data_IF_004384496289
#
_entry.id   IF_004384496289
#
_cell.length_a   1.000
_cell.length_b   1.000
_cell.length_c   1.000
_cell.angle_alpha   90.00
_cell.angle_beta   90.00
_cell.angle_gamma   90.00
#
_symmetry.space_group_name_H-M   'P 1'
#
loop_
_entity.id
_entity.type
_entity.pdbx_description
1 polymer ?
#
# COMPACT_ATOMS: atom_id res chain seq x y z
N UNK A 1 14.91 -5.20 -11.20
CA UNK A 1 13.77 -5.69 -10.18
C UNK A 1 13.22 -4.97 -9.93
N UNK A 2 11.52 -5.27 -10.31
CA UNK A 2 10.01 -5.15 -9.96
C UNK A 2 9.73 -4.74 -8.55
N UNK A 3 10.39 -4.89 -8.04
CA UNK A 3 10.61 -4.85 -6.02
C UNK A 3 9.76 -3.16 -5.71
N UNK A 4 11.08 -2.51 -5.77
CA UNK A 4 11.30 -0.83 -5.65
C UNK A 4 9.29 -0.27 -6.21
N UNK A 5 9.16 -0.84 -7.46
CA UNK A 5 7.73 -0.32 -8.33
C UNK A 5 6.60 -0.94 -7.37
N UNK A 6 6.45 -2.51 -6.87
CA UNK A 6 5.61 -3.42 -6.51
C UNK A 6 5.72 -2.18 -4.41
N UNK A 7 6.51 -2.06 -4.30
CA UNK A 7 6.23 -1.68 -2.92
C UNK A 7 5.81 -0.17 -3.06
N UNK A 8 6.02 0.68 -3.67
CA UNK A 8 5.83 2.11 -4.31
C UNK A 8 4.41 2.02 -4.03
N UNK A 9 3.37 1.20 -4.93
CA UNK A 9 2.40 0.43 -5.67
C UNK A 9 1.35 0.08 -4.35
N UNK A 10 2.20 -0.51 -3.51
CA UNK A 10 1.15 -1.35 -2.37
C UNK A 10 0.82 0.21 -1.51
N UNK A 11 1.80 0.98 -1.43
CA UNK A 11 1.90 2.01 -0.45
C UNK A 11 1.37 3.45 -0.99
N UNK A 12 1.15 3.56 -1.90
CA UNK A 12 0.70 5.04 -2.83
C UNK A 12 -0.70 5.56 -2.30
N UNK A 13 -1.55 4.82 -1.14
CA UNK A 13 -2.82 5.22 -0.99
C UNK A 13 -2.33 6.67 0.24
N UNK A 14 -0.71 6.52 0.72
CA UNK A 14 -0.26 7.29 1.70
C UNK A 14 0.31 8.29 1.50
N UNK A 15 0.32 8.46 -0.46
CA UNK A 15 1.10 9.81 -0.72
C UNK A 15 0.13 11.19 -1.25
N UNK A 16 -1.29 10.15 -1.01
CA UNK A 16 -2.23 11.51 -1.39
C UNK A 16 -3.44 11.46 -0.44
N UNK A 17 -4.08 12.18 -0.78
CA UNK A 17 -5.44 12.92 -0.15
C UNK A 17 -5.63 12.17 1.20
N UNK A 18 -6.87 11.31 1.89
CA UNK A 18 -6.76 11.05 3.05
C UNK A 18 -5.77 10.14 3.63
N UNK A 19 -5.31 9.66 2.93
CA UNK A 19 -4.03 8.71 3.49
C UNK A 19 -2.62 9.28 3.69
N UNK A 20 -2.55 10.58 2.89
CA UNK A 20 -1.47 11.77 2.98
C UNK A 20 -1.40 12.53 4.32
N UNK A 21 -2.72 12.80 4.42
CA UNK A 21 -3.48 13.78 5.72
C UNK A 21 -3.44 12.84 7.08
N UNK A 22 -3.54 11.16 7.03
CA UNK A 22 -3.45 10.72 7.75
C UNK A 22 -1.82 10.17 8.49
N UNK A 23 -0.91 10.18 7.36
CA UNK A 23 0.22 10.10 7.52
C UNK A 23 1.41 11.06 8.02
N UNK A 24 0.66 12.29 7.40
CA UNK A 24 0.96 13.50 7.94
C UNK A 24 0.70 13.78 9.47
N UNK A 25 -0.45 13.37 9.93
CA UNK A 25 -0.75 13.84 11.64
C UNK A 25 -1.78 14.33 11.82
N UNK A 26 -2.17 14.69 10.42
CA UNK A 26 -3.30 16.01 10.69
C UNK A 26 -4.51 15.64 10.00
N UNK A 27 -4.94 14.41 10.45
CA UNK A 27 -6.22 13.55 10.51
C UNK A 27 -7.07 13.25 11.91
N UNK A 28 -8.29 13.70 11.87
CA UNK A 28 -8.32 13.46 13.46
C UNK A 28 -9.32 11.89 13.14
N UNK A 29 -9.83 11.41 14.46
CA UNK A 29 -10.26 9.94 14.60
C UNK A 29 -11.91 10.26 13.54
N UNK A 30 -12.39 11.59 13.85
CA UNK A 30 -13.58 11.65 12.92
C UNK A 30 -13.63 11.50 11.54
N UNK A 31 -12.48 12.56 11.07
CA UNK A 31 -12.12 12.57 9.61
C UNK A 31 -12.08 10.94 9.17
N UNK A 32 -11.13 10.43 9.77
CA UNK A 32 -11.53 8.47 9.49
C UNK A 32 -12.05 7.93 9.66
N UNK A 33 -13.23 8.04 10.28
CA UNK A 33 -14.58 7.56 10.47
C UNK A 33 -15.31 7.77 9.29
N UNK A 34 -15.46 9.44 8.64
CA UNK A 34 -15.73 9.90 8.11
C UNK A 34 -15.52 9.24 6.65
N UNK A 35 -14.18 9.20 6.51
CA UNK A 35 -13.44 8.88 4.83
C UNK A 35 -14.03 7.34 4.79
N UNK A 36 -14.13 6.81 6.03
CA UNK A 36 -14.66 4.99 5.74
C UNK A 36 -15.95 4.70 5.37
N UNK A 37 -16.59 5.43 5.97
CA UNK A 37 -18.20 5.50 6.41
C UNK A 37 -18.39 5.39 4.30
N UNK A 38 -17.64 5.94 3.59
CA UNK A 38 -18.08 5.97 2.12
C UNK A 38 -17.24 5.24 1.38
N UNK A 39 -15.96 4.43 1.96
CA UNK A 39 -14.75 4.04 1.19
C UNK A 39 -14.84 3.00 1.67
N UNK A 40 -15.23 2.02 0.95
CA UNK A 40 -14.88 -0.18 1.10
C UNK A 40 -13.27 0.01 0.99
N UNK A 41 -12.64 -0.94 1.72
CA UNK A 41 -11.02 -1.37 0.66
C UNK A 41 -10.94 -2.04 -0.15
N UNK A 42 -10.31 -2.10 -1.07
CA UNK A 42 -9.91 -2.89 -2.15
C UNK A 42 -9.50 -3.53 -1.53
N UNK A 43 -9.83 -5.22 -1.94
CA UNK A 43 -9.15 -6.26 -1.33
C UNK A 43 -7.66 -6.06 -3.07
N UNK A 44 -6.24 -6.33 -2.42
CA UNK A 44 -4.77 -6.24 -3.25
C UNK A 44 -4.35 -7.48 -2.83
N UNK A 45 -3.98 -8.54 -3.86
CA UNK A 45 -2.88 -9.52 -3.56
C UNK A 45 -1.48 -9.07 -2.88
N UNK A 46 -1.00 -9.41 -1.98
CA UNK A 46 0.10 -9.18 -1.18
C UNK A 46 1.52 -9.79 -2.14
N UNK A 47 1.11 -10.26 -3.08
CA UNK A 47 1.81 -10.67 -4.04
C UNK A 47 3.12 -12.01 -3.84
N UNK A 48 3.03 -12.28 -2.33
CA UNK A 48 3.38 -13.23 -1.72
C UNK A 48 4.90 -14.57 -2.80
N UNK A 49 4.34 -14.82 -3.05
CA UNK A 49 4.44 -16.24 -4.01
C UNK A 49 5.47 -15.47 -5.11
N UNK A 50 4.80 -13.93 -5.83
CA UNK A 50 5.80 -13.28 -6.87
C UNK A 50 6.92 -13.01 -5.97
N UNK A 51 7.07 -12.48 -4.64
CA UNK A 51 8.66 -12.00 -4.20
C UNK A 51 9.35 -13.17 -4.32
N UNK A 52 8.95 -13.97 -4.01
CA UNK A 52 9.40 -15.63 -3.10
C UNK A 52 10.42 -16.01 -4.44
N UNK A 53 9.17 -15.98 -5.54
CA UNK A 53 9.92 -16.04 -6.85
C UNK A 53 10.99 -14.90 -7.79
N UNK A 54 10.86 -13.71 -7.64
CA UNK A 54 11.80 -12.97 -7.64
C UNK A 54 13.25 -13.12 -6.97
N UNK A 55 13.57 -13.34 -5.22
CA UNK A 55 13.92 -14.02 -4.58
C UNK A 55 15.45 -14.48 -5.31
N UNK A 56 14.57 -15.93 -5.94
CA UNK A 56 14.99 -16.92 -6.44
C UNK A 56 15.42 -16.85 -7.80
N UNK A 57 14.79 -16.24 -8.33
CA UNK A 57 15.27 -15.67 -9.67
C UNK A 57 16.87 -14.77 -9.26
N UNK A 58 17.07 -14.11 -8.39
CA UNK A 58 18.43 -13.13 -8.70
C UNK A 58 19.38 -14.09 -7.57
N UNK A 59 19.13 -15.31 -6.71
CA UNK A 59 19.75 -16.55 -6.01
C UNK A 59 20.32 -17.85 -7.03
N UNK A 60 19.35 -18.08 -7.97
CA UNK A 60 19.36 -19.19 -8.78
C UNK A 60 20.30 -18.62 -10.15
N UNK A 61 20.08 -17.67 -10.73
CA UNK A 61 20.46 -17.50 -11.90
C UNK A 61 21.86 -16.57 -11.87
#
# INVERSE_FOLDING_TARGET
SPLEQWRAERYASFDSGAGAAFADGTSTLVDVAQHAAGNEPKQLSGRQEAYENLINQYLTR
#
